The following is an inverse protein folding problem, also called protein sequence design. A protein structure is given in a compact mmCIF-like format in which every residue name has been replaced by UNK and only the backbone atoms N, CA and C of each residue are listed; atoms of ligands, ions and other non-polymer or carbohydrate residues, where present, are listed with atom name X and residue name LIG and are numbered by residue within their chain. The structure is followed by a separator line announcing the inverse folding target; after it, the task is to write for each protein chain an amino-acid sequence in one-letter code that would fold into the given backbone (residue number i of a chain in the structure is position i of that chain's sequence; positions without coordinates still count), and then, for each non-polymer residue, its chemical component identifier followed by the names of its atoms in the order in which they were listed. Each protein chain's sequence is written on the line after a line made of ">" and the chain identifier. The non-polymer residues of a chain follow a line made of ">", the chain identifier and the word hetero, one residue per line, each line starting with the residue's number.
data_IF_572049445314
#
_entry.id   IF_572049445314
#
_cell.length_a   1.000
_cell.length_b   1.000
_cell.length_c   1.000
_cell.angle_alpha   90.00
_cell.angle_beta   90.00
_cell.angle_gamma   90.00
#
_symmetry.space_group_name_H-M   'P 1'
#
loop_
_entity.id
_entity.type
_entity.pdbx_description
1 polymer ?
#
# COMPACT_ATOMS: atom_id res chain seq x y z
N UNK A 1 14.29 -2.74 -4.50
CA UNK A 1 14.39 -3.43 -5.44
C UNK A 1 14.14 -4.87 -4.82
N UNK A 2 13.33 -5.93 -5.46
CA UNK A 2 13.42 -6.72 -4.70
C UNK A 2 14.52 -7.83 -4.97
N UNK A 3 14.54 -9.42 -4.23
CA UNK A 3 15.76 -9.58 -4.27
C UNK A 3 14.84 -10.98 -4.58
N UNK A 4 15.92 -11.42 -5.71
CA UNK A 4 15.47 -12.89 -6.88
C UNK A 4 16.56 -13.82 -6.32
N UNK A 5 16.24 -14.74 -5.76
CA UNK A 5 17.47 -15.96 -5.37
C UNK A 5 16.67 -17.60 -5.65
N UNK A 6 17.53 -18.09 -6.67
CA UNK A 6 16.99 -19.20 -7.29
C UNK A 6 15.45 -19.69 -7.75
N UNK A 7 15.00 -18.51 -8.13
CA UNK A 7 13.92 -18.62 -8.93
C UNK A 7 12.64 -18.02 -7.64
N UNK A 8 13.24 -17.52 -6.33
CA UNK A 8 11.86 -17.04 -5.73
C UNK A 8 12.43 -16.09 -5.37
N UNK A 9 11.26 -15.37 -5.01
CA UNK A 9 11.16 -13.43 -4.44
C UNK A 9 10.98 -13.37 -3.69
N UNK A 10 11.88 -12.16 -2.69
CA UNK A 10 11.60 -12.39 -1.39
C UNK A 10 11.78 -10.32 -1.41
N UNK A 11 11.09 -9.96 0.07
CA UNK A 11 11.16 -8.45 0.18
C UNK A 11 12.58 -8.34 0.67
N UNK A 12 13.15 -7.05 0.37
CA UNK A 12 14.39 -6.30 1.11
C UNK A 12 13.81 -6.40 2.39
N UNK A 13 15.17 -6.52 3.50
CA UNK A 13 14.89 -5.65 5.08
C UNK A 13 14.52 -4.60 5.10
N UNK A 14 15.35 -3.87 4.39
CA UNK A 14 15.67 -2.50 4.12
C UNK A 14 13.78 -2.00 3.45
N UNK A 15 13.92 -0.30 3.62
CA UNK A 15 12.76 0.20 3.46
C UNK A 15 12.56 -0.20 2.19
N UNK A 16 11.08 -0.38 1.41
CA UNK A 16 10.74 -0.74 0.03
C UNK A 16 10.54 0.60 -0.61
N UNK A 17 10.36 1.25 -0.36
CA UNK A 17 10.32 2.84 -0.81
C UNK A 17 11.48 4.13 0.02
N UNK A 18 12.31 4.90 -0.94
CA UNK A 18 13.22 5.66 -0.31
C UNK A 18 12.33 7.51 -0.08
N UNK A 19 13.14 7.91 0.83
CA UNK A 19 12.54 9.15 1.08
C UNK A 19 12.37 10.25 -0.27
N UNK A 20 13.12 10.63 -1.35
CA UNK A 20 13.37 10.78 -2.42
C UNK A 20 12.08 10.42 -3.32
N UNK A 21 12.11 9.23 -3.46
CA UNK A 21 10.98 8.48 -4.43
C UNK A 21 9.54 9.01 -3.58
N UNK A 22 9.27 8.99 -2.54
CA UNK A 22 8.46 9.84 -1.73
C UNK A 22 8.26 11.43 -1.96
N UNK A 23 9.13 11.85 -1.83
CA UNK A 23 8.96 13.20 -2.47
C UNK A 23 8.55 13.45 -3.88
N UNK A 24 9.30 12.94 -4.77
CA UNK A 24 8.72 12.81 -5.77
C UNK A 24 7.21 12.67 -6.28
N UNK A 25 7.09 11.54 -5.26
CA UNK A 25 5.47 11.28 -5.31
C UNK A 25 4.52 12.52 -5.14
N UNK A 26 4.94 12.67 -4.03
CA UNK A 26 3.76 13.51 -2.88
C UNK A 26 3.77 15.37 -3.66
N UNK A 27 5.18 15.49 -4.52
CA UNK A 27 5.11 16.97 -4.87
C UNK A 27 4.14 16.62 -6.45
N UNK A 28 4.10 15.55 -7.11
CA UNK A 28 3.38 15.59 -8.00
C UNK A 28 1.95 15.53 -7.60
N UNK A 29 1.57 15.33 -6.55
CA UNK A 29 0.51 14.97 -6.02
C UNK A 29 -0.06 16.39 -5.15
N UNK A 30 0.87 17.32 -4.81
CA UNK A 30 0.55 18.27 -3.98
C UNK A 30 0.34 18.21 -2.76
N UNK A 31 1.33 17.51 -1.80
CA UNK A 31 0.73 17.25 -0.56
C UNK A 31 1.41 17.84 -0.21
N UNK A 32 0.69 18.45 0.82
CA UNK A 32 1.79 19.80 1.99
C UNK A 32 1.45 19.73 2.97
N UNK A 33 1.00 18.49 3.69
CA UNK A 33 1.01 17.61 4.75
C UNK A 33 2.17 16.78 4.83
N UNK A 34 2.69 16.35 3.52
CA UNK A 34 3.90 15.36 3.77
C UNK A 34 5.38 16.22 3.57
N UNK A 35 4.96 17.52 2.98
CA UNK A 35 5.94 18.33 1.98
C UNK A 35 6.88 18.92 3.68
N UNK A 36 5.73 19.70 4.83
CA UNK A 36 5.82 20.20 5.77
C UNK A 36 6.58 18.66 7.10
N UNK A 37 6.78 17.81 6.71
CA UNK A 37 7.69 16.35 7.65
C UNK A 37 9.17 16.95 7.29
N UNK A 38 10.00 16.43 8.76
CA UNK A 38 11.31 16.28 8.56
C UNK A 38 11.81 14.53 7.55
N UNK A 39 12.82 14.83 6.95
CA UNK A 39 13.27 13.70 6.76
C UNK A 39 13.69 12.28 7.75
N UNK A 40 13.34 12.67 9.02
CA UNK A 40 13.29 11.35 10.08
C UNK A 40 12.13 11.02 10.07
N UNK A 41 11.11 11.87 10.15
CA UNK A 41 9.50 11.40 9.85
C UNK A 41 9.17 10.78 9.00
N UNK A 42 9.96 11.36 7.77
CA UNK A 42 9.25 10.70 6.01
C UNK A 42 9.79 9.49 6.28
N UNK A 43 11.25 9.11 7.04
CA UNK A 43 12.16 8.03 6.93
C UNK A 43 11.16 7.06 7.62
N UNK A 44 11.10 7.03 8.88
CA UNK A 44 10.40 6.13 9.98
C UNK A 44 8.75 5.77 9.06
N UNK A 45 8.18 6.52 8.89
CA UNK A 45 6.88 6.50 8.33
C UNK A 45 7.41 5.37 7.12
N UNK A 46 7.84 5.29 5.91
CA UNK A 46 8.17 4.51 5.07
C UNK A 46 8.60 2.95 5.59
N UNK A 47 9.38 3.23 6.96
CA UNK A 47 9.79 1.97 7.42
C UNK A 47 8.90 0.99 7.75
N UNK A 48 7.80 1.62 8.98
CA UNK A 48 6.50 1.34 9.05
C UNK A 48 5.62 0.81 8.12
N UNK A 49 5.52 1.65 6.82
CA UNK A 49 4.63 1.09 5.89
C UNK A 49 5.24 -0.53 5.13
N UNK A 50 6.41 -0.17 5.14
CA UNK A 50 7.26 -1.13 4.45
C UNK A 50 7.21 -2.52 5.39
N UNK A 51 7.19 -2.37 6.88
CA UNK A 51 6.99 -3.26 7.66
C UNK A 51 5.61 -4.31 7.89
N UNK A 52 4.27 -3.26 7.40
CA UNK A 52 3.21 -3.17 7.41
C UNK A 52 3.10 -3.99 5.85
N UNK A 53 3.67 -3.70 4.94
CA UNK A 53 3.69 -4.62 3.36
C UNK A 53 4.01 -6.30 3.52
N UNK A 54 5.59 -5.96 4.71
CA UNK A 54 5.70 -7.27 4.23
C UNK A 54 5.04 -8.30 5.10
N UNK A 55 4.30 -7.67 6.44
CA UNK A 55 3.58 -8.41 6.97
C UNK A 55 2.34 -9.04 6.87
N UNK A 56 1.95 -8.24 5.65
CA UNK A 56 0.46 -8.60 5.53
C UNK A 56 0.21 -9.06 4.02
N UNK A 57 1.83 -9.21 2.78
CA UNK A 57 1.48 -9.56 1.87
C UNK A 57 2.93 -10.21 1.28
N UNK A 58 2.25 -11.32 0.65
CA UNK A 58 3.54 -11.95 -0.32
C UNK A 58 4.39 -10.91 -1.63
N UNK A 59 5.60 -11.17 -1.90
CA UNK A 59 6.23 -10.37 -2.94
C UNK A 59 5.88 -11.23 -3.91
N UNK A 60 5.57 -10.39 -5.17
CA UNK A 60 5.54 -10.57 -6.38
C UNK A 60 6.34 -11.69 -7.03
N UNK A 61 6.03 -12.71 -8.03
CA UNK A 61 6.56 -13.93 -8.77
C UNK A 61 6.88 -12.70 -9.76
N UNK A 62 6.68 -11.92 -10.51
CA UNK A 62 7.12 -11.57 -11.52
C UNK A 62 8.13 -10.29 -11.21
N UNK A 63 9.19 -10.13 -11.36
CA UNK A 63 9.54 -9.00 -11.23
C UNK A 63 10.04 -7.96 -12.13
N UNK A 64 9.31 -6.74 -12.40
CA UNK A 64 9.95 -5.76 -13.03
C UNK A 64 10.07 -4.12 -12.35
N UNK A 65 10.89 -3.39 -13.56
CA UNK A 65 10.65 -1.80 -12.56
C UNK A 65 9.43 -1.21 -12.81
N UNK A 66 8.46 -1.88 -13.58
CA UNK A 66 7.21 -1.50 -13.19
C UNK A 66 6.55 -1.66 -11.85
N UNK A 67 6.64 -3.10 -11.74
CA UNK A 67 6.38 -3.71 -10.44
C UNK A 67 6.78 -3.24 -8.66
N UNK A 68 8.31 -2.76 -9.69
CA UNK A 68 8.68 -2.21 -8.21
C UNK A 68 8.33 -0.61 -7.90
N UNK A 69 8.37 0.16 -8.85
CA UNK A 69 7.82 1.52 -9.02
C UNK A 69 5.87 1.14 -8.16
N UNK A 70 5.25 0.60 -8.57
CA UNK A 70 3.89 0.30 -7.84
C UNK A 70 4.26 0.14 -6.68
N UNK A 71 5.02 -1.05 -6.12
CA UNK A 71 5.04 -1.19 -5.02
C UNK A 71 5.59 0.02 -4.23
N UNK A 72 6.33 0.76 -4.44
CA UNK A 72 6.95 1.89 -3.94
C UNK A 72 6.33 2.43 -3.89
N UNK A 73 4.87 3.19 -5.19
CA UNK A 73 4.19 3.77 -4.67
C UNK A 73 2.54 3.43 -3.74
N UNK A 74 2.40 1.91 -3.41
CA UNK A 74 1.64 1.49 -2.66
C UNK A 74 2.56 1.49 -1.13
N UNK A 75 3.93 1.82 -0.80
CA UNK A 75 4.57 1.91 0.51
C UNK A 75 4.06 3.52 0.44
N UNK A 76 4.54 4.19 -0.11
CA UNK A 76 4.21 5.91 0.11
C UNK A 76 2.56 5.73 0.81
N UNK A 77 2.06 5.54 -0.19
CA UNK A 77 0.52 5.70 -0.04
C UNK A 77 -0.25 5.40 1.45
N UNK A 78 0.93 4.07 1.77
CA UNK A 78 0.98 3.67 3.08
C UNK A 78 1.27 4.58 4.28
N UNK A 79 2.16 4.90 3.83
CA UNK A 79 3.17 5.33 4.81
C UNK A 79 2.78 7.12 4.93
N UNK A 80 2.12 8.03 4.03
CA UNK A 80 0.69 8.98 4.67
C UNK A 80 0.11 8.46 5.76
N UNK A 81 -0.69 7.48 5.27
CA UNK A 81 -1.52 6.54 6.26
C UNK A 81 -1.05 6.60 7.99
N UNK A 82 0.17 6.08 7.88
CA UNK A 82 0.70 5.77 9.16
C UNK A 82 0.91 7.02 10.04
N UNK A 83 1.02 8.10 9.54
CA UNK A 83 1.15 9.54 10.32
C UNK A 83 -0.18 9.62 10.90
N UNK A 84 -1.10 9.37 10.58
CA UNK A 84 -2.64 9.72 10.55
C UNK A 84 -3.22 8.46 11.74
N UNK A 85 -2.68 7.29 11.31
CA UNK A 85 -3.38 5.99 12.25
C UNK A 85 -2.37 4.54 11.74
N UNK A 86 -2.32 4.10 13.04
CA UNK A 86 -1.47 2.64 12.84
C UNK A 86 -1.87 1.63 11.55
N UNK A 87 -1.19 1.09 10.91
CA UNK A 87 -1.35 0.05 10.23
C UNK A 87 -0.80 -1.20 10.72
N UNK A 88 -0.31 -1.47 11.17
CA UNK A 88 -0.65 -3.00 12.68
C UNK A 88 -1.01 -2.66 13.67
N UNK A 89 -1.74 -3.60 13.55
CA UNK A 89 -3.34 -3.63 14.73
C UNK A 89 -4.15 -2.53 14.50
N UNK A 90 -4.28 -2.24 13.44
CA UNK A 90 -5.51 -1.24 13.05
C UNK A 90 -7.41 -1.85 13.73
N UNK A 91 -7.86 -1.50 14.06
CA UNK A 91 -9.41 -1.69 14.39
C UNK A 91 -9.90 -2.06 13.72
N UNK A 92 -10.74 -3.13 14.11
CA UNK A 92 -12.13 -4.08 13.35
C UNK A 92 -12.85 -3.63 12.56
N UNK A 93 -13.21 -1.69 12.79
CA UNK A 93 -13.61 -1.20 11.55
C UNK A 93 -13.04 -0.75 10.40
N UNK A 94 -11.97 -0.91 10.44
CA UNK A 94 -11.61 -0.82 8.51
C UNK A 94 -11.79 -2.18 7.62
N UNK A 95 -11.87 -3.14 9.06
CA UNK A 95 -12.50 -4.56 8.39
C UNK A 95 -13.94 -5.02 7.72
N UNK A 96 -14.83 -3.67 8.72
CA UNK A 96 -16.28 -3.12 8.45
C UNK A 96 -16.84 -2.57 7.40
N UNK A 97 -15.94 -2.00 6.52
CA UNK A 97 -16.19 -0.73 6.00
C UNK A 97 -16.22 -1.54 4.39
N UNK A 98 -15.70 -3.12 3.99
CA UNK A 98 -15.30 -3.09 2.46
C UNK A 98 -17.08 -3.56 2.52
N UNK A 99 -17.32 -2.63 1.51
CA UNK A 99 -18.54 -2.57 0.03
C UNK A 99 -17.67 -2.75 -1.01
N UNK A 100 -17.06 -3.56 -1.55
CA UNK A 100 -16.99 -3.63 -2.75
C UNK A 100 -16.00 -3.14 -4.10
N UNK A 101 -14.55 -2.84 -4.28
CA UNK A 101 -14.26 -2.18 -5.15
C UNK A 101 -13.31 -2.95 -6.26
N UNK A 102 -13.76 -2.08 -7.37
CA UNK A 102 -14.09 -2.98 -8.80
C UNK A 102 -12.31 -1.92 -8.97
N UNK A 103 -11.31 -3.16 -9.56
CA UNK A 103 -10.73 -2.33 -10.31
C UNK A 103 -10.54 -1.24 -11.54
N UNK A 104 -10.54 -0.53 -12.12
CA UNK A 104 -10.69 0.26 -13.45
C UNK A 104 -10.85 1.46 -13.65
N UNK A 105 -11.26 2.14 -12.56
CA UNK A 105 -11.35 3.95 -12.72
C UNK A 105 -12.06 4.20 -10.89
N UNK A 106 -10.53 5.21 -10.94
CA UNK A 106 -10.35 6.12 -9.45
C UNK A 106 -11.26 7.51 -10.01
N UNK A 107 -12.91 7.24 -10.09
CA UNK A 107 -13.52 8.04 -9.24
C UNK A 107 -14.19 7.71 -7.76
N UNK A 108 -14.10 8.60 -6.67
CA UNK A 108 -14.11 8.12 -5.70
C UNK A 108 -15.11 9.07 -5.24
N UNK A 109 -16.69 9.26 -5.54
CA UNK A 109 -17.08 10.45 -4.70
C UNK A 109 -18.18 9.44 -3.15
N UNK A 110 -17.77 11.07 -2.20
CA UNK A 110 -18.03 10.51 -1.16
C UNK A 110 -19.20 12.03 -0.73
N UNK A 111 -20.30 11.67 -0.08
CA UNK A 111 -21.49 12.23 0.40
C UNK A 111 -21.03 13.09 1.32
N UNK A 112 -20.00 12.64 1.98
CA UNK A 112 -19.38 13.43 3.70
C UNK A 112 -18.50 12.11 4.22
N UNK A 113 -17.13 12.74 3.92
CA UNK A 113 -16.04 11.74 4.11
C UNK A 113 -15.62 12.07 5.59
N UNK A 114 -15.97 10.81 6.43
CA UNK A 114 -15.18 10.98 7.67
C UNK A 114 -13.43 10.61 7.79
N UNK A 115 -12.91 11.04 9.22
CA UNK A 115 -11.28 10.60 8.76
C UNK A 115 -11.48 9.09 8.71
N UNK A 116 -12.11 7.84 8.96
CA UNK A 116 -11.98 6.51 9.02
C UNK A 116 -12.79 6.10 7.54
N UNK A 117 -13.24 7.14 7.18
CA UNK A 117 -13.75 6.76 5.63
C UNK A 117 -12.44 6.94 4.70
N UNK A 118 -11.94 7.80 5.03
CA UNK A 118 -10.61 8.76 4.63
C UNK A 118 -9.64 7.40 4.73
N UNK A 119 -9.48 7.08 5.66
CA UNK A 119 -8.12 5.89 6.02
C UNK A 119 -8.37 4.56 5.46
N UNK A 120 -10.18 4.21 5.16
CA UNK A 120 -10.62 2.51 4.76
C UNK A 120 -10.25 2.62 3.40
N UNK A 121 -10.51 3.83 2.38
CA UNK A 121 -10.31 3.77 1.40
C UNK A 121 -8.93 4.39 0.63
N UNK A 122 -7.89 4.58 1.59
CA UNK A 122 -6.30 4.65 1.17
C UNK A 122 -6.03 2.77 1.60
N UNK A 123 -6.10 2.60 2.20
CA UNK A 123 -6.01 1.09 2.52
C UNK A 123 -6.33 0.37 1.11
N UNK A 124 -7.63 0.77 0.80
CA UNK A 124 -7.85 -0.25 -0.19
C UNK A 124 -6.81 0.90 -1.91
N UNK A 125 -6.55 1.31 -1.81
CA UNK A 125 -5.85 1.95 -2.94
C UNK A 125 -4.51 0.88 -2.72
N UNK A 126 -3.94 1.46 -1.59
CA UNK A 126 -2.28 0.53 -1.36
C UNK A 126 -2.92 -1.02 -1.64
N UNK A 127 -3.79 -1.66 -0.96
CA UNK A 127 -4.43 -3.04 -1.59
C UNK A 127 -4.55 -3.55 -3.02
N UNK A 128 -5.02 -2.17 -3.59
CA UNK A 128 -5.40 -2.67 -4.99
C UNK A 128 -3.63 -2.38 -5.63
N UNK A 129 -2.94 -1.11 -5.74
CA UNK A 129 -1.19 -1.25 -5.79
C UNK A 129 -0.68 -2.51 -5.62
N UNK A 130 -0.92 -2.76 -4.52
CA UNK A 130 0.10 -4.21 -4.27
C UNK A 130 -0.38 -5.52 -4.97
N UNK A 131 -1.78 -5.99 -5.31
CA UNK A 131 -2.39 -6.55 -6.17
C UNK A 131 -2.07 -6.35 -7.52
N UNK A 132 -2.39 -5.21 -8.27
CA UNK A 132 -1.84 -5.22 -9.69
C UNK A 132 -0.41 -5.07 -9.85
N UNK A 133 0.65 -5.17 -8.70
CA UNK A 133 1.98 -5.55 -8.51
C UNK A 133 2.27 -7.15 -8.78
N UNK A 134 1.07 -7.55 -8.02
CA UNK A 134 1.05 -8.96 -8.32
C UNK A 134 1.60 -9.17 -6.89
N UNK A 135 1.85 -8.47 -5.83
CA UNK A 135 1.62 -8.85 -4.18
C UNK A 135 0.42 -9.19 -3.85
N UNK A 136 0.25 -10.76 -3.18
CA UNK A 136 -1.21 -11.13 -2.34
C UNK A 136 -0.78 -11.17 -0.77
N UNK A 137 -1.88 -10.92 -0.06
CA UNK A 137 -2.38 -11.17 1.02
C UNK A 137 -1.82 -12.15 1.40
N UNK A 138 -0.66 -12.35 2.76
CA UNK A 138 -0.67 -13.14 3.69
C UNK A 138 -1.67 -13.60 4.41
N UNK A 139 -2.85 -14.69 3.96
CA UNK A 139 -4.11 -15.45 4.54
C UNK A 139 -4.89 -14.46 4.64
N UNK A 140 -6.47 -15.24 4.26
CA UNK A 140 -6.31 -16.59 4.03
C UNK A 140 -7.22 -17.11 2.49
N UNK A 141 -7.30 -18.33 1.95
CA UNK A 141 -7.73 -18.05 0.66
C UNK A 141 -8.89 -18.15 1.07
N UNK A 142 -9.93 -17.10 0.64
CA UNK A 142 -11.21 -16.95 -0.29
C UNK A 142 -10.61 -17.48 -1.49
N UNK A 143 -10.62 -18.56 -1.51
CA UNK A 143 -11.07 -19.12 -3.38
C UNK A 143 -12.38 -18.65 -4.14
N UNK A 144 -11.99 -17.92 -4.37
CA UNK A 144 -13.16 -17.27 -5.58
C UNK A 144 -13.10 -18.49 -6.69
N UNK A 145 -13.35 -19.20 -6.03
CA UNK A 145 -13.54 -20.42 -7.55
C UNK A 145 -14.99 -19.12 -8.00
N UNK A 146 -14.19 -18.70 -9.73
CA UNK A 146 -15.14 -18.26 -10.67
C UNK A 146 -15.76 -19.56 -10.93
N UNK A 147 -17.79 -19.52 -10.47
CA UNK A 147 -18.08 -20.65 -10.60
C UNK A 147 -18.19 -20.48 -12.04
N UNK A 148 -17.65 -20.98 -13.37
CA UNK A 148 -17.83 -20.57 -14.65
C UNK A 148 -19.66 -20.49 -14.47
N UNK A 149 -20.71 -19.77 -14.86
CA UNK A 149 -21.52 -19.81 -15.42
C UNK A 149 -21.81 -20.03 -17.15
#
# INVERSE_FOLDING_TARGET
>A
MLIVENGAVSWPSGPLATVEQADAYAQARGWSDWAALTPERKSGAILDASAYVRASYRPPEDVSATVEEQISEAVIEAARLSLTSPLIGGDKAAQAARKSVKAGSVAVEYETSSAESRSAARLALVAGLLRYAGAYPIGSGVNVRLAKS
#
